data_IF_337444759277
#
_entry.id   IF_337444759277
#
_cell.length_a   1.000
_cell.length_b   1.000
_cell.length_c   1.000
_cell.angle_alpha   90.00
_cell.angle_beta   90.00
_cell.angle_gamma   90.00
#
_symmetry.space_group_name_H-M   'P 1'
#
loop_
_entity.id
_entity.type
_entity.pdbx_description
1 polymer ?
#
# COMPACT_ATOMS: atom_id res chain seq x y z
N UNK A 1 19.14 -5.12 12.07
CA UNK A 1 18.70 -6.43 12.37
C UNK A 1 19.56 -6.95 11.62
N UNK A 2 20.73 -6.79 10.82
CA UNK A 2 21.76 -7.59 10.23
C UNK A 2 21.04 -8.11 8.18
N UNK A 3 19.90 -7.34 8.03
CA UNK A 3 19.65 -7.82 6.34
C UNK A 3 20.20 -6.56 5.67
N UNK A 4 20.60 -7.30 4.43
CA UNK A 4 21.28 -6.60 3.53
C UNK A 4 20.38 -6.00 2.75
N UNK A 5 19.83 -5.27 2.36
CA UNK A 5 19.38 -4.58 1.59
C UNK A 5 19.91 -3.83 -0.10
N UNK A 6 19.52 -3.94 -1.10
CA UNK A 6 19.88 -3.18 -2.33
C UNK A 6 18.73 -2.97 -3.02
N UNK A 7 18.89 -1.51 -3.26
CA UNK A 7 17.91 -0.62 -3.84
C UNK A 7 17.96 -0.74 -5.10
N UNK A 8 17.00 -0.62 -6.05
CA UNK A 8 17.61 -0.33 -7.72
C UNK A 8 17.62 -1.56 -8.08
N UNK A 9 17.66 -2.73 -7.49
CA UNK A 9 18.14 -4.38 -8.24
C UNK A 9 16.85 -4.93 -8.71
N UNK A 10 17.20 -5.26 -9.84
CA UNK A 10 16.27 -6.30 -10.45
C UNK A 10 17.03 -7.89 -10.91
N UNK A 11 16.13 -8.33 -10.16
CA UNK A 11 16.12 -9.80 -10.18
C UNK A 11 15.96 -10.43 -11.91
N UNK A 12 16.80 -10.95 -12.00
CA UNK A 12 17.60 -11.91 -13.75
C UNK A 12 17.04 -12.84 -14.34
N UNK A 13 17.67 -13.52 -12.94
CA UNK A 13 17.70 -15.07 -13.13
C UNK A 13 18.04 -16.21 -11.62
N UNK A 14 17.43 -16.93 -11.71
CA UNK A 14 17.72 -18.03 -10.19
C UNK A 14 18.23 -19.26 -10.72
N UNK A 15 19.47 -19.51 -10.27
CA UNK A 15 20.11 -21.10 -10.62
C UNK A 15 20.22 -21.86 -9.51
N UNK A 16 20.09 -23.26 -9.79
CA UNK A 16 19.62 -24.36 -8.49
C UNK A 16 21.36 -24.55 -8.73
N UNK A 17 22.00 -24.75 -7.52
CA UNK A 17 23.37 -25.30 -7.36
C UNK A 17 23.26 -26.64 -6.83
N UNK A 18 24.34 -27.44 -6.67
CA UNK A 18 24.57 -28.26 -5.34
C UNK A 18 24.14 -28.21 -4.05
N UNK A 19 24.45 -27.11 -3.13
CA UNK A 19 24.71 -26.56 -2.37
C UNK A 19 23.36 -25.16 -2.06
N UNK A 20 22.50 -25.13 -2.64
CA UNK A 20 21.66 -24.00 -2.38
C UNK A 20 21.00 -23.53 -4.03
N UNK A 21 21.00 -22.01 -3.70
CA UNK A 21 20.33 -21.26 -5.20
C UNK A 21 21.53 -19.76 -5.70
N UNK A 22 21.84 -19.97 -6.53
CA UNK A 22 22.04 -18.31 -7.22
C UNK A 22 21.26 -17.28 -7.51
N UNK A 23 20.99 -16.31 -6.76
CA UNK A 23 20.07 -15.41 -7.35
C UNK A 23 21.43 -13.79 -8.42
N UNK A 24 20.38 -13.96 -9.68
CA UNK A 24 21.87 -13.05 -10.57
C UNK A 24 20.75 -11.54 -11.00
N UNK A 25 21.28 -10.88 -10.47
CA UNK A 25 20.26 -9.36 -10.04
C UNK A 25 21.51 -8.19 -10.82
N UNK A 26 20.62 -7.25 -11.25
CA UNK A 26 21.14 -5.87 -11.56
C UNK A 26 21.02 -5.10 -11.24
N UNK A 27 21.96 -3.97 -11.26
CA UNK A 27 21.27 -2.47 -10.76
C UNK A 27 20.74 -1.80 -12.42
N UNK A 28 19.30 -1.04 -11.84
CA UNK A 28 18.78 -0.56 -12.92
C UNK A 28 19.18 0.85 -13.27
N UNK A 29 20.24 1.23 -12.67
CA UNK A 29 20.85 2.36 -13.06
C UNK A 29 21.96 2.32 -14.37
N UNK A 30 22.73 1.47 -14.02
CA UNK A 30 23.71 1.06 -15.02
C UNK A 30 23.82 -0.55 -15.63
N UNK A 31 22.75 -1.35 -14.82
CA UNK A 31 23.06 -2.47 -15.88
C UNK A 31 24.29 -3.54 -15.02
N UNK A 32 24.59 -3.27 -14.21
CA UNK A 32 26.21 -3.77 -13.46
C UNK A 32 25.65 -5.24 -12.98
N UNK A 33 25.96 -6.33 -13.71
CA UNK A 33 24.96 -7.55 -12.81
C UNK A 33 26.18 -7.84 -11.35
N UNK A 34 25.19 -8.42 -10.45
CA UNK A 34 25.55 -8.49 -9.09
C UNK A 34 25.18 -10.65 -8.84
N UNK A 35 25.65 -11.18 -8.22
CA UNK A 35 25.29 -12.56 -7.58
C UNK A 35 25.12 -12.46 -6.72
N UNK A 36 24.23 -13.50 -5.92
CA UNK A 36 24.25 -13.55 -4.11
C UNK A 36 23.46 -14.96 -4.58
N UNK A 37 24.66 -16.07 -3.47
CA UNK A 37 24.18 -17.05 -2.76
C UNK A 37 23.79 -17.59 -1.71
N UNK A 38 23.55 -17.86 -2.15
CA UNK A 38 21.83 -19.09 -0.21
C UNK A 38 21.52 -20.31 -0.47
N UNK A 39 21.13 -20.60 0.96
CA UNK A 39 20.98 -21.45 0.86
C UNK A 39 19.31 -22.09 0.54
N UNK A 40 18.39 -20.87 0.35
CA UNK A 40 17.09 -20.41 0.23
C UNK A 40 16.64 -19.41 -0.45
N UNK A 41 15.50 -19.27 -1.72
CA UNK A 41 15.08 -18.21 -1.92
C UNK A 41 13.90 -17.73 -1.51
N UNK A 42 13.49 -16.30 -1.28
CA UNK A 42 12.07 -16.22 -1.13
C UNK A 42 11.85 -15.27 -2.24
N UNK A 43 10.56 -15.79 -2.69
CA UNK A 43 10.17 -15.25 -4.24
C UNK A 43 8.99 -13.89 -3.68
N UNK A 44 9.40 -13.04 -3.55
CA UNK A 44 8.25 -12.41 -2.89
C UNK A 44 7.87 -11.02 -4.15
N UNK A 45 7.76 -10.98 -5.12
CA UNK A 45 7.95 -10.05 -5.91
C UNK A 45 6.23 -9.35 -6.45
N UNK A 46 5.49 -9.40 -5.73
CA UNK A 46 4.49 -9.07 -5.57
C UNK A 46 3.07 -9.75 -6.41
N UNK A 47 2.10 -9.68 -6.97
CA UNK A 47 0.87 -10.31 -7.48
C UNK A 47 0.26 -9.86 -8.82
N UNK A 48 -0.41 -10.89 -9.59
CA UNK A 48 -0.67 -10.46 -10.54
C UNK A 48 -2.45 -10.42 -10.34
N UNK A 49 -3.51 -10.27 -11.27
CA UNK A 49 -4.77 -10.36 -11.51
C UNK A 49 -4.85 -11.78 -11.71
N UNK A 50 -5.74 -12.73 -11.28
CA UNK A 50 -5.94 -14.34 -11.59
C UNK A 50 -7.65 -14.11 -12.64
N UNK A 51 -7.21 -14.30 -13.34
CA UNK A 51 -7.91 -14.10 -14.76
C UNK A 51 -7.96 -14.99 -15.60
N UNK A 52 -7.51 -16.04 -15.78
CA UNK A 52 -7.55 -17.01 -16.56
C UNK A 52 -8.29 -17.76 -16.60
N UNK A 53 -9.02 -18.83 -17.38
CA UNK A 53 -10.00 -18.84 -17.57
C UNK A 53 -11.27 -18.30 -17.61
N UNK A 54 -11.23 -17.20 -17.29
CA UNK A 54 -12.69 -16.15 -17.29
C UNK A 54 -13.04 -16.19 -18.62
N UNK A 55 -12.12 -16.13 -19.66
CA UNK A 55 -12.85 -15.98 -20.92
C UNK A 55 -13.26 -14.51 -20.95
N UNK A 56 -12.68 -13.11 -20.57
CA UNK A 56 -13.04 -12.34 -19.99
C UNK A 56 -13.47 -11.26 -21.59
N UNK A 57 -12.52 -11.62 -22.72
CA UNK A 57 -12.66 -11.15 -24.04
C UNK A 57 -13.98 -11.65 -24.67
N UNK A 58 -14.12 -13.08 -24.55
CA UNK A 58 -15.89 -13.26 -25.16
C UNK A 58 -16.67 -12.78 -24.79
N UNK A 59 -16.72 -11.90 -22.91
CA UNK A 59 -17.58 -11.55 -22.52
C UNK A 59 -18.11 -9.70 -22.86
N UNK A 60 -16.92 -9.46 -23.43
CA UNK A 60 -16.60 -7.90 -23.90
C UNK A 60 -15.88 -6.70 -22.38
N UNK A 61 -15.35 -7.74 -21.62
CA UNK A 61 -15.00 -7.01 -20.51
C UNK A 61 -13.44 -6.99 -20.65
N UNK A 62 -13.62 -5.34 -20.06
CA UNK A 62 -12.10 -4.86 -20.77
C UNK A 62 -10.93 -5.15 -19.43
N UNK A 63 -9.76 -5.43 -19.58
CA UNK A 63 -8.85 -5.76 -19.26
C UNK A 63 -7.28 -4.70 -19.01
N UNK A 64 -6.83 -4.02 -17.84
CA UNK A 64 -5.70 -3.00 -18.52
C UNK A 64 -4.41 -3.39 -18.82
N UNK A 65 -3.60 -2.69 -18.65
CA UNK A 65 -1.84 -3.25 -19.04
C UNK A 65 -1.34 -3.93 -18.36
N UNK A 66 -1.99 -4.66 -17.01
CA UNK A 66 -1.22 -5.18 -15.62
C UNK A 66 -1.97 -6.26 -15.63
N UNK A 67 -2.80 -6.41 -16.37
CA UNK A 67 -4.15 -7.78 -16.57
C UNK A 67 -5.25 -7.65 -15.74
N UNK A 68 -5.25 -6.29 -14.99
CA UNK A 68 -6.58 -5.93 -13.99
C UNK A 68 -8.16 -5.90 -14.51
N UNK A 69 -8.91 -6.21 -14.19
CA UNK A 69 -10.40 -5.86 -14.96
C UNK A 69 -10.65 -4.29 -14.14
N UNK A 70 -10.25 -3.78 -15.88
CA UNK A 70 -11.26 -2.22 -15.43
C UNK A 70 -12.23 -2.45 -15.33
N UNK A 71 -12.67 -1.10 -14.21
CA UNK A 71 -13.76 -0.58 -13.35
C UNK A 71 -13.89 0.87 -13.32
N UNK A 72 -14.97 1.30 -13.29
CA UNK A 72 -15.57 2.53 -13.05
C UNK A 72 -15.54 2.67 -11.26
N UNK A 73 -15.67 3.77 -10.65
CA UNK A 73 -16.16 4.28 -8.98
C UNK A 73 -17.01 3.61 -8.45
N UNK A 74 -17.85 2.94 -9.18
CA UNK A 74 -18.65 2.02 -8.31
C UNK A 74 -18.57 0.64 -8.75
N UNK A 75 -17.39 0.37 -9.13
CA UNK A 75 -16.43 -1.47 -9.43
C UNK A 75 -17.94 -1.79 -10.55
N UNK A 76 -18.46 -1.31 -11.58
CA UNK A 76 -18.74 -1.74 -12.57
C UNK A 76 -17.69 -1.66 -13.59
N UNK A 77 -17.65 -3.32 -14.69
CA UNK A 77 -16.62 -3.44 -15.24
C UNK A 77 -17.52 -2.59 -16.66
N UNK A 78 -16.75 -2.85 -17.75
CA UNK A 78 -16.99 -2.34 -19.60
C UNK A 78 -18.15 -2.64 -19.99
N UNK A 79 -18.77 -4.04 -19.09
CA UNK A 79 -19.94 -4.50 -19.02
C UNK A 79 -21.13 -4.13 -18.03
N UNK A 80 -22.43 -3.43 -18.60
CA UNK A 80 -23.29 -2.97 -17.49
C UNK A 80 -23.85 -3.44 -16.09
N UNK A 81 -23.77 -5.29 -16.49
CA UNK A 81 -24.15 -6.33 -15.53
C UNK A 81 -23.31 -7.24 -14.92
N UNK A 82 -22.25 -6.36 -15.23
CA UNK A 82 -21.02 -6.85 -14.59
C UNK A 82 -19.83 -6.16 -13.30
N UNK A 83 -19.56 -6.52 -12.57
CA UNK A 83 -18.73 -5.71 -11.22
C UNK A 83 -17.72 -6.80 -11.37
N UNK A 84 -16.42 -6.02 -11.03
CA UNK A 84 -15.37 -6.96 -10.63
C UNK A 84 -14.69 -6.27 -8.73
N UNK A 85 -14.24 -6.71 -7.82
CA UNK A 85 -13.95 -6.79 -6.59
C UNK A 85 -12.86 -7.19 -6.46
N UNK A 86 -12.30 -6.69 -5.21
CA UNK A 86 -10.82 -7.02 -4.63
C UNK A 86 -9.34 -6.29 -5.62
N UNK A 87 -8.91 -7.95 -5.63
CA UNK A 87 -7.43 -7.73 -6.22
C UNK A 87 -7.12 -7.87 -7.66
N UNK A 88 -8.82 -8.65 -8.39
CA UNK A 88 -8.71 -8.94 -9.77
C UNK A 88 -9.21 -7.69 -10.57
N UNK A 89 -9.76 -6.48 -9.90
CA UNK A 89 -9.47 -5.35 -10.43
C UNK A 89 -8.08 -3.97 -10.43
N UNK A 90 -7.37 -4.56 -9.97
CA UNK A 90 -6.16 -3.62 -9.19
C UNK A 90 -6.10 -3.03 -8.17
N UNK A 91 -5.17 -2.00 -8.06
CA UNK A 91 -4.99 -0.82 -6.91
C UNK A 91 -4.55 -1.91 -5.70
N UNK A 92 -4.71 -1.17 -4.31
CA UNK A 92 -3.96 -1.49 -3.69
C UNK A 92 -4.55 -2.51 -3.02
N UNK A 93 -4.30 -4.00 -2.68
CA UNK A 93 -4.98 -5.40 -2.18
C UNK A 93 -4.81 -6.04 -0.88
N UNK A 94 -5.52 -5.26 -0.35
CA UNK A 94 -5.93 -4.96 1.18
C UNK A 94 -7.26 -5.96 1.28
N UNK A 95 -7.59 -7.08 1.80
CA UNK A 95 -8.78 -7.61 2.41
C UNK A 95 -9.84 -6.70 2.77
N UNK A 96 -9.70 -5.74 3.66
CA UNK A 96 -10.70 -5.01 4.10
C UNK A 96 -10.90 -3.91 2.77
N UNK A 97 -10.18 -3.94 2.12
CA UNK A 97 -10.67 -2.87 0.74
C UNK A 97 -11.62 -4.41 0.02
N UNK A 98 -11.36 -5.79 0.08
CA UNK A 98 -12.59 -6.14 -1.10
C UNK A 98 -13.61 -6.53 -0.42
N UNK A 99 -13.56 -6.03 0.92
CA UNK A 99 -15.05 -6.24 1.70
C UNK A 99 -15.79 -4.84 1.86
N UNK A 100 -14.97 -3.77 1.79
CA UNK A 100 -15.50 -2.48 1.17
C UNK A 100 -16.09 -2.73 -0.20
N UNK A 101 -15.46 -3.05 -0.79
CA UNK A 101 -16.18 -3.40 -2.61
C UNK A 101 -17.18 -3.75 -2.54
N UNK A 102 -17.32 -5.13 -2.02
CA UNK A 102 -18.57 -5.56 -1.56
C UNK A 102 -19.60 -4.77 -1.25
N UNK A 103 -19.42 -3.93 -0.38
CA UNK A 103 -20.42 -2.62 0.45
C UNK A 103 -20.54 -1.88 -0.74
N UNK A 104 -19.79 -1.52 -1.65
CA UNK A 104 -20.02 -0.69 -2.72
C UNK A 104 -20.93 -1.09 -3.63
N UNK A 105 -20.83 -2.27 -4.39
CA UNK A 105 -21.50 -3.63 -4.94
C UNK A 105 -22.91 -3.42 -4.61
N UNK A 106 -23.20 -4.00 -3.12
CA UNK A 106 -24.15 -4.14 -2.67
C UNK A 106 -24.94 -2.66 -2.55
N UNK A 107 -24.43 -1.81 -2.59
CA UNK A 107 -25.05 -0.25 -2.21
C UNK A 107 -25.77 -0.34 -4.19
N UNK A 108 -24.84 -0.68 -4.58
CA UNK A 108 -25.23 -0.25 -6.07
C UNK A 108 -26.55 -1.28 -6.82
N UNK A 109 -26.68 -2.33 -6.11
CA UNK A 109 -28.00 -3.38 -6.41
C UNK A 109 -29.04 -3.09 -5.93
N UNK A 110 -28.77 -2.67 -3.90
CA UNK A 110 -29.81 -2.79 -3.16
C UNK A 110 -30.04 -1.75 -2.86
N UNK A 111 -29.08 -0.46 -2.81
CA UNK A 111 -29.69 0.24 -2.50
C UNK A 111 -29.35 1.84 -3.05
N UNK A 112 -29.12 2.60 -2.24
CA UNK A 112 -29.43 3.74 -2.83
C UNK A 112 -28.26 4.27 -3.83
N UNK A 113 -27.28 3.96 -4.67
CA UNK A 113 -26.37 3.49 -5.47
C UNK A 113 -25.55 4.98 -5.14
N UNK A 114 -25.22 5.10 -3.83
CA UNK A 114 -24.61 6.82 -3.43
C UNK A 114 -23.33 6.60 -3.38
N UNK A 115 -22.92 4.85 -3.30
CA UNK A 115 -21.36 5.28 -2.34
C UNK A 115 -20.57 4.40 -3.81
N UNK A 116 -18.70 4.95 -3.63
CA UNK A 116 -18.15 4.32 -4.71
C UNK A 116 -16.61 4.96 -3.84
N UNK A 117 -15.77 4.05 -4.63
CA UNK A 117 -14.10 4.03 -4.17
C UNK A 117 -13.87 5.22 -3.53
N UNK A 118 -14.44 6.49 -3.90
CA UNK A 118 -13.92 7.87 -3.13
C UNK A 118 -14.43 7.75 -1.73
N UNK A 119 -15.57 7.24 -1.20
CA UNK A 119 -15.80 7.42 0.09
C UNK A 119 -14.62 6.86 0.73
N UNK A 120 -13.63 5.90 0.78
CA UNK A 120 -13.35 5.41 1.36
C UNK A 120 -11.45 5.97 1.79
N UNK A 121 -11.17 7.43 0.72
CA UNK A 121 -9.92 8.03 0.51
C UNK A 121 -10.11 8.96 2.22
N UNK A 122 -9.11 8.94 2.79
CA UNK A 122 -7.79 8.61 2.42
C UNK A 122 -7.45 6.91 2.99
N UNK A 123 -7.36 6.04 2.18
CA UNK A 123 -7.30 4.72 3.04
C UNK A 123 -5.74 4.50 3.78
N UNK A 124 -5.90 4.10 5.19
CA UNK A 124 -4.51 3.15 5.96
C UNK A 124 -4.58 1.86 5.27
N UNK A 125 -3.08 1.55 5.61
CA UNK A 125 -2.19 0.19 5.50
C UNK A 125 -1.04 0.09 6.50
N UNK A 126 -1.78 -1.46 6.52
CA UNK A 126 -0.27 -1.54 7.52
C UNK A 126 0.89 -2.91 6.94
N UNK A 127 1.63 -3.25 7.42
CA UNK A 127 3.26 -3.94 7.24
C UNK A 127 3.12 -4.15 8.27
N UNK A 128 3.11 -5.79 8.69
CA UNK A 128 3.36 -6.62 9.95
C UNK A 128 4.46 -7.04 10.13
N UNK A 129 5.77 -6.35 9.92
CA UNK A 129 6.93 -5.90 10.31
C UNK A 129 7.30 -5.46 11.34
N UNK A 130 8.42 -5.83 12.30
CA UNK A 130 8.61 -5.80 13.34
C UNK A 130 9.63 -4.73 13.86
N UNK A 131 9.63 -2.95 14.19
CA UNK A 131 8.17 -3.04 14.57
C UNK A 131 7.33 -3.06 13.48
N UNK A 132 5.72 -3.05 14.20
CA UNK A 132 5.36 -2.74 12.57
C UNK A 132 5.06 -1.57 12.28
N UNK A 133 4.77 -1.60 10.39
CA UNK A 133 4.68 0.23 9.96
C UNK A 133 3.37 0.43 9.03
N UNK A 134 2.91 1.29 9.96
CA UNK A 134 0.82 1.72 9.01
C UNK A 134 1.49 3.57 8.23
N UNK A 135 0.82 3.92 7.51
CA UNK A 135 0.88 4.17 6.97
C UNK A 135 -0.89 4.99 6.39
N UNK A 136 -1.10 6.08 6.18
CA UNK A 136 -2.07 7.27 5.37
C UNK A 136 -1.76 8.38 4.61
N UNK A 137 -2.58 8.48 3.52
CA UNK A 137 -2.32 9.98 2.96
C UNK A 137 -0.72 9.55 2.03
N UNK A 138 -0.64 11.11 1.83
CA UNK A 138 0.45 11.48 0.83
C UNK A 138 1.94 11.01 1.60
N UNK A 139 3.10 10.68 1.27
CA UNK A 139 3.91 10.82 1.50
C UNK A 139 4.90 12.05 0.99
N UNK A 140 5.80 11.93 1.63
CA UNK A 140 6.64 13.73 1.52
C UNK A 140 6.99 13.12 -0.45
N UNK A 141 7.24 12.50 -0.99
CA UNK A 141 7.74 12.62 -2.12
C UNK A 141 6.00 12.96 -3.51
N UNK A 142 5.49 12.42 -2.83
CA UNK A 142 3.79 12.55 -3.20
C UNK A 142 3.46 13.81 -3.07
N UNK A 143 3.63 14.21 -1.95
CA UNK A 143 3.14 15.58 -1.66
C UNK A 143 4.25 16.94 -2.15
N UNK A 144 5.43 16.65 -2.81
CA UNK A 144 6.53 17.16 -3.40
C UNK A 144 6.04 17.02 -5.17
N UNK A 145 6.04 16.03 -5.69
CA UNK A 145 5.25 15.86 -6.77
C UNK A 145 4.34 16.66 -7.30
N UNK A 146 3.46 16.53 -5.92
CA UNK A 146 2.20 17.40 -6.55
C UNK A 146 1.74 19.05 -6.07
N UNK A 147 3.31 19.49 -5.92
CA UNK A 147 2.96 20.37 -5.94
C UNK A 147 2.60 21.02 -4.34
N UNK A 148 2.53 20.80 -3.38
CA UNK A 148 1.70 21.09 -2.25
C UNK A 148 3.29 21.95 -1.30
N UNK A 149 2.32 22.60 -0.52
CA UNK A 149 3.02 23.43 0.24
C UNK A 149 2.87 22.77 1.94
N UNK A 150 4.08 22.20 3.01
CA UNK A 150 3.76 21.68 3.69
C UNK A 150 4.44 21.32 4.41
N UNK A 151 5.18 20.97 6.03
CA UNK A 151 5.64 20.81 7.11
C UNK A 151 5.96 19.36 7.16
N UNK A 152 7.04 19.10 7.58
CA UNK A 152 7.14 17.39 8.21
C UNK A 152 8.07 17.78 9.70
N UNK A 153 6.78 16.73 10.16
CA UNK A 153 7.24 16.77 11.49
C UNK A 153 8.10 14.95 11.89
N UNK A 154 9.02 14.59 12.29
CA UNK A 154 9.77 13.07 12.93
C UNK A 154 9.81 13.08 14.33
N UNK A 155 9.10 12.29 14.67
CA UNK A 155 9.43 11.93 15.92
C UNK A 155 10.27 10.37 16.25
N UNK A 156 11.21 10.52 16.89
CA UNK A 156 11.64 8.82 17.70
C UNK A 156 10.92 8.25 18.16
N UNK A 157 10.56 6.93 18.41
CA UNK A 157 9.65 6.45 19.44
C UNK A 157 10.12 6.01 20.53
N UNK A 158 11.89 6.65 20.69
CA UNK A 158 12.28 6.67 22.03
C UNK A 158 11.94 7.94 22.39
N UNK A 159 11.01 8.93 21.91
CA UNK A 159 10.37 9.93 22.62
C UNK A 159 9.29 9.78 23.04
N UNK A 160 8.50 8.48 22.47
CA UNK A 160 6.86 8.33 23.01
C UNK A 160 6.93 7.63 24.19
N UNK A 161 6.03 8.38 24.81
CA UNK A 161 6.32 7.57 26.61
C UNK A 161 6.37 5.73 26.95
N UNK A 162 4.87 6.07 25.83
CA UNK A 162 4.39 4.31 25.80
C UNK A 162 5.22 3.27 25.40
N UNK A 163 6.56 4.12 24.33
CA UNK A 163 7.34 2.99 23.65
C UNK A 163 8.62 2.74 24.45
N UNK A 164 8.92 3.30 25.58
CA UNK A 164 9.48 3.42 26.69
C UNK A 164 9.31 2.46 27.52
N UNK A 165 7.78 2.94 28.16
CA UNK A 165 7.39 1.67 29.12
C UNK A 165 7.43 -0.12 28.71
N UNK A 166 7.02 0.33 27.56
CA UNK A 166 6.70 -1.26 26.64
C UNK A 166 8.09 -1.18 26.51
N UNK A 167 9.16 -0.94 26.36
CA UNK A 167 10.52 -1.50 25.95
C UNK A 167 10.95 -1.25 24.57
N UNK A 168 9.76 -0.91 23.38
CA UNK A 168 9.57 -0.51 22.03
C UNK A 168 9.78 0.56 21.64
N UNK A 169 11.44 0.49 21.58
CA UNK A 169 11.60 2.18 20.93
C UNK A 169 12.00 1.93 19.45
N UNK A 170 12.13 1.11 19.40
CA UNK A 170 12.63 0.83 17.53
C UNK A 170 11.71 1.94 16.94
N UNK A 171 12.18 2.57 15.84
CA UNK A 171 11.50 3.31 14.78
C UNK A 171 11.44 4.46 15.00
N UNK A 172 10.31 5.09 14.42
CA UNK A 172 9.94 6.67 14.26
C UNK A 172 8.26 6.69 13.49
N UNK A 173 7.81 8.22 14.17
CA UNK A 173 6.90 8.62 13.54
C UNK A 173 7.17 9.74 12.94
N UNK A 174 6.00 10.13 11.95
CA UNK A 174 5.90 11.13 11.15
C UNK A 174 4.63 11.21 10.16
N UNK A 175 4.83 13.16 10.53
CA UNK A 175 3.70 13.63 10.06
C UNK A 175 3.85 14.74 8.33
N UNK A 176 3.06 15.25 7.74
CA UNK A 176 3.24 15.71 6.65
C UNK A 176 1.97 16.64 7.09
N UNK A 177 1.68 17.56 7.17
CA UNK A 177 0.50 18.94 7.58
C UNK A 177 0.59 19.31 6.42
N UNK A 178 -0.09 20.33 6.32
CA UNK A 178 -0.51 21.31 5.07
C UNK A 178 -0.02 22.48 5.36
N UNK A 179 0.76 23.49 5.22
CA UNK A 179 1.49 24.43 5.62
C UNK A 179 0.36 25.60 6.42
N UNK A 180 -0.91 25.93 5.25
CA UNK A 180 -1.76 27.30 5.45
C UNK A 180 -2.89 26.68 6.22
N UNK A 181 -3.16 25.42 6.10
CA UNK A 181 -4.49 24.74 6.87
C UNK A 181 -4.12 24.38 8.26
N UNK A 182 -2.93 24.13 8.23
CA UNK A 182 -2.54 22.81 9.39
C UNK A 182 -3.18 21.36 9.59
N UNK A 183 -3.77 21.00 8.25
CA UNK A 183 -4.87 19.97 7.93
C UNK A 183 -3.47 18.46 7.77
N UNK A 184 -4.02 17.54 8.68
CA UNK A 184 -2.98 16.25 8.38
C UNK A 184 -3.47 15.88 7.00
N UNK A 185 -1.76 15.90 5.87
CA UNK A 185 -1.83 15.47 4.65
C UNK A 185 -1.62 13.97 4.27
N UNK A 186 -0.71 13.33 5.27
CA UNK A 186 0.11 12.28 5.01
C UNK A 186 0.57 11.89 6.86
N UNK A 187 0.35 10.12 7.26
CA UNK A 187 1.15 10.57 8.35
C UNK A 187 1.62 8.57 8.10
N UNK A 188 3.03 8.53 8.78
CA UNK A 188 3.51 7.28 8.14
C UNK A 188 4.18 6.78 10.07
N UNK A 189 3.69 5.97 10.55
CA UNK A 189 3.65 5.46 11.61
C UNK A 189 4.93 3.97 11.98
N UNK A 190 6.13 3.96 12.17
CA UNK A 190 6.99 2.93 11.83
C UNK A 190 7.37 2.44 13.98
N UNK A 191 6.21 1.87 14.52
CA UNK A 191 6.61 1.56 16.31
C UNK A 191 5.88 0.96 16.53
N UNK A 192 5.92 0.29 17.91
CA UNK A 192 4.48 -0.74 18.30
C UNK A 192 3.31 0.04 18.48
N UNK A 193 2.29 -0.95 17.96
CA UNK A 193 0.81 -0.43 17.85
C UNK A 193 0.55 0.39 16.66
N UNK A 194 1.65 0.41 16.32
CA UNK A 194 1.33 1.56 14.40
C UNK A 194 -0.06 1.00 13.59
N UNK A 195 -0.51 -0.51 13.53
CA UNK A 195 -1.94 -0.80 12.80
C UNK A 195 -3.04 0.22 13.81
N UNK A 196 -3.16 0.05 15.34
CA UNK A 196 -4.14 0.10 15.85
C UNK A 196 -4.10 2.02 15.59
N UNK A 197 -2.89 2.84 15.67
CA UNK A 197 -3.10 3.81 15.97
C UNK A 197 -3.36 5.05 14.71
N UNK A 198 -3.04 3.99 13.51
CA UNK A 198 -3.28 4.86 12.51
C UNK A 198 -4.74 5.12 11.71
N UNK A 199 -5.78 3.93 12.67
CA UNK A 199 -6.84 4.38 12.78
C UNK A 199 -7.86 5.72 12.88
N UNK A 200 -6.77 6.09 14.34
CA UNK A 200 -7.14 7.46 14.93
C UNK A 200 -7.07 8.39 14.17
N UNK A 201 -5.61 8.59 13.28
CA UNK A 201 -5.02 9.30 12.38
C UNK A 201 -6.36 9.51 11.05
N UNK A 202 -6.42 8.10 10.48
CA UNK A 202 -7.35 8.30 9.90
C UNK A 202 -8.80 9.13 10.08
N UNK A 203 -9.38 8.73 10.83
CA UNK A 203 -11.04 9.72 11.37
C UNK A 203 -10.10 10.92 11.53
N UNK A 204 -9.09 11.17 12.14
CA UNK A 204 -8.72 12.80 12.42
C UNK A 204 -8.80 13.83 10.46
N UNK A 205 -8.14 12.61 9.67
CA UNK A 205 -8.01 13.07 8.18
C UNK A 205 -9.13 13.36 7.89
N UNK A 206 -9.83 12.44 7.61
CA UNK A 206 -11.33 12.15 7.29
C UNK A 206 -12.36 13.33 7.80
N UNK A 207 -12.61 13.92 9.13
CA UNK A 207 -13.06 14.91 9.55
C UNK A 207 -12.21 15.91 9.58
N UNK A 208 -11.22 16.17 8.65
CA UNK A 208 -10.55 17.65 8.70
C UNK A 208 -9.98 18.19 9.88
N UNK A 209 -9.17 17.60 10.35
CA UNK A 209 -9.42 18.17 12.15
C UNK A 209 -7.56 18.82 11.65
N UNK A 210 -7.59 19.83 12.55
CA UNK A 210 -5.71 20.46 12.72
C UNK A 210 -5.19 19.19 13.09
N UNK A 211 -3.52 19.66 13.37
CA UNK A 211 -2.62 18.29 13.72
C UNK A 211 -2.60 18.74 15.03
N UNK A 212 -2.87 19.85 15.61
CA UNK A 212 -3.05 20.30 17.05
C UNK A 212 -4.86 19.54 17.87
N UNK A 213 -5.31 19.71 17.25
CA UNK A 213 -6.47 18.78 18.08
C UNK A 213 -6.27 17.60 18.80
#
# INVERSE_FOLDING_TARGET
KGIEIHLNARAQSIHDTNDGVTLTYSDVSDGTPYFVDGDAILIATGRKPMIEGLNLQAAGIGVDAHGAIVVNDQLRTTVPHVWAMGDVKGGPQFTYLSLDDFRIIRDQLFGDKKRDIGDRDPVPYAVFIDPPLAHIGLTEEEALKRGYSFKVSRLPATSVVRSRTLKQTDGMLKAIVNDHSGKIMGCTLFCAEAPEIINIVAMAMKTGQHYTF
#
